data_IF_840279262717
#
_entry.id   IF_840279262717
#
_cell.length_a   1.000
_cell.length_b   1.000
_cell.length_c   1.000
_cell.angle_alpha   90.00
_cell.angle_beta   90.00
_cell.angle_gamma   90.00
#
_symmetry.space_group_name_H-M   'P 1'
#
loop_
_entity.id
_entity.type
_entity.pdbx_description
1 polymer ?
#
# COMPACT_ATOMS: atom_id res chain seq x y z
N UNK A 1 43.22 -1.25 -50.26
CA UNK A 1 43.20 -0.03 -50.75
C UNK A 1 41.97 0.56 -49.65
N UNK A 2 42.49 1.79 -48.11
CA UNK A 2 41.57 2.15 -47.31
C UNK A 2 40.64 3.29 -47.87
N UNK A 3 40.16 3.24 -46.85
CA UNK A 3 39.04 4.86 -46.88
C UNK A 3 37.65 4.22 -45.73
N UNK A 4 37.15 4.84 -45.22
CA UNK A 4 37.21 5.90 -44.49
C UNK A 4 35.85 6.42 -43.86
N UNK A 5 36.04 6.51 -42.22
CA UNK A 5 35.13 7.73 -41.72
C UNK A 5 34.91 6.74 -40.17
N UNK A 6 36.44 7.43 -39.28
CA UNK A 6 36.46 8.53 -38.20
C UNK A 6 35.20 8.70 -37.39
N UNK A 7 35.64 7.82 -36.25
CA UNK A 7 35.83 8.97 -34.89
C UNK A 7 34.55 9.53 -34.61
N UNK A 8 34.19 8.75 -33.97
CA UNK A 8 32.61 9.20 -32.78
C UNK A 8 33.94 9.56 -31.54
N UNK A 9 34.21 10.61 -31.61
CA UNK A 9 34.94 11.59 -30.38
C UNK A 9 33.71 11.79 -29.51
N UNK A 10 34.26 11.33 -28.34
CA UNK A 10 33.37 11.90 -26.85
C UNK A 10 32.35 12.90 -27.38
N UNK A 11 31.51 13.10 -26.53
CA UNK A 11 30.74 14.49 -26.05
C UNK A 11 30.09 13.95 -24.88
N UNK A 12 30.70 13.25 -23.97
CA UNK A 12 30.24 13.60 -22.42
C UNK A 12 29.63 15.18 -22.04
N UNK A 13 28.48 15.71 -22.38
CA UNK A 13 27.94 16.49 -22.15
C UNK A 13 27.16 16.63 -21.14
N UNK A 14 28.01 17.32 -20.21
CA UNK A 14 26.89 17.72 -18.79
C UNK A 14 25.37 18.97 -19.43
N UNK A 15 24.61 17.93 -18.97
CA UNK A 15 23.77 19.09 -18.70
C UNK A 15 23.06 18.64 -17.65
N UNK A 16 23.50 19.78 -16.37
CA UNK A 16 22.66 20.03 -15.19
C UNK A 16 20.87 20.25 -15.34
N UNK A 17 20.07 19.10 -15.38
CA UNK A 17 18.98 19.52 -14.97
C UNK A 17 18.67 19.73 -13.69
N UNK A 18 18.84 21.34 -13.45
CA UNK A 18 18.84 22.17 -12.15
C UNK A 18 17.27 22.05 -11.63
N UNK A 19 17.42 20.49 -10.46
CA UNK A 19 16.04 20.40 -9.88
C UNK A 19 15.97 21.57 -9.33
N UNK A 20 14.26 22.66 -9.48
CA UNK A 20 14.13 23.10 -8.63
C UNK A 20 13.81 22.66 -7.40
N UNK A 21 14.67 22.95 -6.30
CA UNK A 21 14.65 22.42 -4.86
C UNK A 21 13.66 23.62 -4.37
N UNK A 22 12.33 23.52 -4.22
CA UNK A 22 11.70 24.48 -3.41
C UNK A 22 11.99 24.06 -2.09
N UNK A 23 12.97 24.79 -1.58
CA UNK A 23 13.46 24.87 -0.17
C UNK A 23 12.03 25.89 -0.09
N UNK A 24 11.50 24.72 0.34
CA UNK A 24 10.37 25.51 1.76
C UNK A 24 11.10 25.95 2.81
N UNK A 25 10.79 27.28 2.67
CA UNK A 25 11.77 28.29 4.04
C UNK A 25 11.63 27.67 5.16
N UNK A 26 12.78 27.62 5.94
CA UNK A 26 12.68 27.02 7.30
C UNK A 26 11.91 27.52 7.95
N UNK A 27 11.24 26.87 8.84
CA UNK A 27 10.44 27.97 9.83
C UNK A 27 11.55 28.20 11.19
N UNK A 28 11.46 29.88 11.06
CA UNK A 28 12.61 30.29 12.30
C UNK A 28 11.57 29.93 13.47
N UNK A 29 12.01 29.46 14.44
CA UNK A 29 11.71 29.05 16.09
C UNK A 29 11.43 30.18 16.59
N UNK A 30 10.93 31.20 16.63
CA UNK A 30 11.10 32.03 17.88
C UNK A 30 9.91 31.76 18.14
N UNK A 31 10.70 31.03 19.85
CA UNK A 31 9.92 31.08 20.67
C UNK A 31 9.53 32.57 21.74
N UNK A 32 8.02 32.58 21.34
CA UNK A 32 7.07 33.30 21.79
C UNK A 32 5.92 32.29 23.06
N UNK A 33 6.38 32.21 24.19
CA UNK A 33 5.43 32.16 25.40
C UNK A 33 4.70 33.29 25.27
N UNK A 34 3.09 32.87 24.64
CA UNK A 34 2.64 33.63 24.92
C UNK A 34 0.76 33.19 25.54
N UNK A 35 0.87 32.75 27.12
CA UNK A 35 -0.37 32.75 27.57
C UNK A 35 -1.59 33.40 26.84
N UNK A 36 -2.22 32.34 26.11
CA UNK A 36 -3.66 32.72 26.61
C UNK A 36 -5.14 31.35 26.25
N UNK A 37 -6.04 31.38 26.45
CA UNK A 37 -6.35 30.68 27.75
C UNK A 37 -7.12 28.88 26.67
N UNK A 38 -6.89 27.51 28.01
CA UNK A 38 -7.08 26.13 27.59
C UNK A 38 -8.68 26.16 27.35
N UNK A 39 -9.00 26.63 25.38
CA UNK A 39 -10.16 25.79 25.63
C UNK A 39 -10.04 24.28 25.83
N UNK A 40 -10.81 23.59 26.48
CA UNK A 40 -10.34 22.08 26.23
C UNK A 40 -11.63 21.59 25.18
N UNK A 41 -11.29 21.34 24.15
CA UNK A 41 -11.74 21.15 22.82
C UNK A 41 -11.25 19.57 23.48
N UNK A 42 -12.54 18.59 23.70
CA UNK A 42 -12.32 17.06 24.53
C UNK A 42 -11.46 16.59 23.24
N UNK A 43 -10.54 16.02 23.34
CA UNK A 43 -9.41 14.80 22.91
C UNK A 43 -11.00 14.11 22.05
N UNK A 44 -10.77 14.39 20.85
CA UNK A 44 -11.78 13.77 19.59
C UNK A 44 -10.58 12.44 19.91
N UNK A 45 -11.39 11.03 20.41
CA UNK A 45 -11.09 9.76 20.18
C UNK A 45 -10.30 9.43 18.89
N UNK A 46 -9.43 8.85 18.47
CA UNK A 46 -9.68 8.04 16.71
C UNK A 46 -10.64 7.58 16.83
N UNK A 47 -11.49 8.21 15.73
CA UNK A 47 -12.40 7.01 15.10
C UNK A 47 -12.21 5.30 15.19
N UNK A 48 -12.70 4.70 16.09
CA UNK A 48 -11.84 3.55 15.89
C UNK A 48 -12.21 2.82 14.35
N UNK A 49 -10.99 2.17 13.79
CA UNK A 49 -11.39 1.72 12.12
C UNK A 49 -12.15 0.53 12.65
N UNK A 50 -13.23 0.87 11.51
CA UNK A 50 -14.49 0.20 10.88
C UNK A 50 -13.73 -1.72 10.70
N UNK A 51 -12.72 -1.79 10.28
CA UNK A 51 -12.05 -2.73 9.91
C UNK A 51 -10.67 -3.05 10.81
N UNK A 52 -10.64 -4.96 10.59
CA UNK A 52 -9.53 -4.95 11.27
C UNK A 52 -8.08 -4.34 10.45
N UNK A 53 -6.95 -4.68 10.80
CA UNK A 53 -5.77 -3.24 9.90
C UNK A 53 -4.85 -5.13 9.87
N UNK A 54 -4.80 -4.89 8.55
CA UNK A 54 -3.87 -5.97 7.93
C UNK A 54 -4.23 -6.90 7.60
N UNK A 55 -5.79 -7.06 7.48
CA UNK A 55 -6.34 -8.05 7.37
C UNK A 55 -7.51 -7.80 5.87
N UNK A 56 -7.37 -9.08 4.97
CA UNK A 56 -8.44 -8.97 3.97
C UNK A 56 -9.26 -10.35 3.57
N UNK A 57 -10.34 -9.98 3.31
CA UNK A 57 -11.19 -11.13 2.60
C UNK A 57 -11.10 -11.37 1.44
N UNK A 58 -10.87 -12.39 0.69
CA UNK A 58 -10.45 -12.68 -0.77
C UNK A 58 -11.22 -14.02 -1.13
N UNK A 59 -12.05 -13.61 -2.33
CA UNK A 59 -12.46 -14.76 -2.47
C UNK A 59 -12.25 -15.15 -4.21
N UNK A 60 -12.18 -16.48 -4.41
CA UNK A 60 -11.34 -16.88 -6.17
C UNK A 60 -12.75 -17.47 -6.51
N UNK A 61 -12.64 -17.08 -7.77
CA UNK A 61 -13.53 -17.90 -8.80
C UNK A 61 -13.76 -19.24 -8.68
N UNK A 62 -14.53 -19.94 -8.87
CA UNK A 62 -15.14 -21.41 -9.08
C UNK A 62 -13.64 -22.00 -10.25
N UNK A 63 -13.04 -22.87 -9.64
CA UNK A 63 -12.32 -24.19 -10.95
C UNK A 63 -11.05 -23.93 -10.52
N UNK A 64 -10.55 -22.30 -9.51
CA UNK A 64 -9.45 -22.41 -9.52
C UNK A 64 -8.34 -23.37 -8.91
N UNK A 65 -7.31 -24.14 -8.87
CA UNK A 65 -6.40 -24.79 -8.26
C UNK A 65 -5.91 -24.18 -6.88
N UNK A 66 -5.66 -25.37 -6.00
CA UNK A 66 -5.46 -24.93 -4.69
C UNK A 66 -3.67 -24.47 -4.60
N UNK A 67 -3.21 -24.76 -5.40
CA UNK A 67 -1.24 -24.55 -5.92
C UNK A 67 -1.45 -23.10 -6.51
N UNK A 68 -2.29 -22.92 -7.25
CA UNK A 68 -2.80 -21.33 -7.96
C UNK A 68 -2.95 -20.40 -6.82
N UNK A 69 -3.69 -20.86 -6.25
CA UNK A 69 -4.21 -19.98 -4.90
C UNK A 69 -3.24 -19.87 -4.30
N UNK A 70 -2.87 -20.61 -3.16
CA UNK A 70 -1.41 -20.67 -2.65
C UNK A 70 -0.04 -19.56 -3.03
N UNK A 71 0.11 -20.07 -4.87
CA UNK A 71 1.15 -19.23 -5.23
C UNK A 71 0.53 -17.33 -5.40
N UNK A 72 -0.40 -17.39 -5.62
CA UNK A 72 -1.04 -15.90 -5.72
C UNK A 72 -1.19 -15.36 -4.92
N UNK A 73 -1.38 -15.89 -3.39
CA UNK A 73 -0.93 -15.42 -1.88
C UNK A 73 0.42 -15.17 -1.52
N UNK A 74 1.30 -16.23 -2.05
CA UNK A 74 2.99 -15.93 -2.12
C UNK A 74 3.11 -14.74 -2.35
N UNK A 75 2.67 -14.63 -3.63
CA UNK A 75 2.92 -13.30 -4.59
C UNK A 75 2.74 -12.26 -4.21
N UNK A 76 1.84 -12.23 -3.53
CA UNK A 76 1.42 -10.73 -2.47
C UNK A 76 1.26 -10.64 -1.22
N UNK A 77 2.31 -11.26 -1.07
CA UNK A 77 3.12 -11.32 0.49
C UNK A 77 2.26 -11.34 1.68
N UNK A 78 0.77 -12.35 1.62
CA UNK A 78 0.16 -12.54 2.42
C UNK A 78 0.03 -13.83 3.07
N UNK A 79 -0.46 -14.30 4.00
CA UNK A 79 -1.02 -15.74 4.78
C UNK A 79 -2.02 -15.60 5.12
N UNK A 80 -2.36 -16.81 5.63
CA UNK A 80 -3.81 -17.46 5.38
C UNK A 80 -3.95 -17.85 6.99
N UNK A 81 -5.02 -16.33 7.79
CA UNK A 81 -5.17 -16.87 9.28
C UNK A 81 -5.95 -18.09 8.97
N UNK A 82 -7.52 -18.17 8.00
CA UNK A 82 -8.33 -18.75 8.14
C UNK A 82 -9.14 -19.20 6.62
N UNK A 83 -9.00 -20.27 6.23
CA UNK A 83 -9.50 -21.06 4.93
C UNK A 83 -11.86 -20.64 5.55
N UNK A 84 -11.91 -20.03 5.06
CA UNK A 84 -13.75 -19.73 5.42
C UNK A 84 -14.52 -21.02 4.32
N UNK A 85 -14.32 -20.79 3.20
CA UNK A 85 -14.88 -21.43 2.21
C UNK A 85 -13.80 -22.52 1.59
N UNK A 86 -13.81 -23.62 1.75
CA UNK A 86 -12.75 -24.61 1.00
C UNK A 86 -12.71 -24.15 -0.64
N UNK A 87 -11.34 -23.57 -1.05
CA UNK A 87 -10.95 -23.50 -1.90
C UNK A 87 -11.49 -22.39 -2.88
N UNK A 88 -12.12 -21.05 -2.24
CA UNK A 88 -13.32 -20.01 -2.35
C UNK A 88 -12.66 -19.26 -1.45
N UNK A 89 -12.60 -19.13 -0.62
CA UNK A 89 -13.26 -17.77 0.33
C UNK A 89 -11.99 -18.13 1.50
N UNK A 90 -10.76 -17.12 1.30
CA UNK A 90 -9.92 -16.70 2.63
C UNK A 90 -9.96 -15.36 3.09
N UNK A 91 -9.88 -15.53 4.69
CA UNK A 91 -9.04 -14.65 5.84
C UNK A 91 -7.69 -14.57 5.56
N UNK A 92 -7.15 -13.50 5.07
CA UNK A 92 -5.53 -13.58 4.94
C UNK A 92 -5.17 -12.41 5.30
N UNK A 93 -3.63 -12.52 6.17
CA UNK A 93 -2.66 -11.33 6.82
C UNK A 93 -2.07 -10.87 5.70
N UNK A 94 -1.36 -9.43 5.65
CA UNK A 94 -0.70 -8.70 4.72
C UNK A 94 0.45 -8.91 5.91
N UNK A 95 1.68 -9.12 5.09
CA UNK A 95 2.56 -9.40 5.92
C UNK A 95 3.90 -8.27 5.66
N UNK A 96 3.58 -7.38 5.03
CA UNK A 96 4.54 -5.85 4.78
C UNK A 96 4.18 -4.87 4.95
N UNK A 97 4.86 -3.92 5.05
CA UNK A 97 3.95 -2.16 5.57
C UNK A 97 2.50 -1.58 4.38
N UNK A 98 1.95 -2.55 3.31
CA UNK A 98 1.22 -1.72 2.55
C UNK A 98 -0.63 -1.68 3.66
N UNK A 99 -1.05 -1.09 2.75
CA UNK A 99 -2.15 -0.65 3.14
C UNK A 99 -3.27 -2.28 3.11
N UNK A 100 -4.19 -1.84 3.49
CA UNK A 100 -5.77 -3.30 2.90
C UNK A 100 -6.25 -2.13 1.44
N UNK A 101 -6.09 -1.26 1.41
CA UNK A 101 -6.88 -0.62 -0.27
C UNK A 101 -5.56 -1.25 -1.03
N UNK A 102 -4.72 -1.07 -1.10
CA UNK A 102 -3.52 -1.18 -1.88
C UNK A 102 -3.38 -2.66 -2.45
N UNK A 103 -3.47 -4.00 -1.36
CA UNK A 103 -3.14 -5.26 -1.08
C UNK A 103 -4.98 -5.49 -1.17
N UNK A 104 -5.91 -4.98 -1.92
CA UNK A 104 -7.14 -5.25 -2.44
C UNK A 104 -7.23 -4.84 -4.04
N UNK A 105 -6.45 -3.72 -4.14
CA UNK A 105 -6.17 -3.67 -5.49
C UNK A 105 -5.15 -4.47 -6.45
N UNK A 106 -4.26 -4.33 -5.79
CA UNK A 106 -3.58 -6.20 -6.03
C UNK A 106 -4.06 -7.43 -6.30
N UNK A 107 -4.59 -7.38 -5.36
CA UNK A 107 -5.32 -9.23 -5.54
C UNK A 107 -6.91 -9.21 -6.72
N UNK A 108 -7.30 -7.72 -6.32
CA UNK A 108 -8.65 -8.13 -7.28
C UNK A 108 -8.06 -7.66 -8.71
N UNK A 109 -7.10 -7.53 -9.01
CA UNK A 109 -6.07 -7.17 -10.60
C UNK A 109 -6.37 -8.60 -11.35
N UNK A 110 -5.85 -9.84 -10.35
CA UNK A 110 -6.12 -10.97 -10.50
C UNK A 110 -7.32 -11.45 -11.50
N UNK A 111 -6.83 -12.14 -12.60
CA UNK A 111 -7.81 -12.73 -13.09
C UNK A 111 -8.54 -14.17 -12.26
N UNK A 112 -8.16 -14.41 -11.68
CA UNK A 112 -8.81 -15.82 -10.76
C UNK A 112 -9.62 -15.34 -9.25
N UNK A 113 -9.29 -13.94 -8.91
CA UNK A 113 -10.02 -13.28 -8.12
C UNK A 113 -11.85 -12.90 -8.37
N UNK A 114 -12.42 -13.11 -7.62
CA UNK A 114 -13.75 -12.94 -8.04
C UNK A 114 -14.36 -11.52 -6.94
N UNK A 115 -13.65 -11.24 -5.83
CA UNK A 115 -13.86 -10.34 -5.41
C UNK A 115 -12.54 -10.02 -3.69
N UNK A 116 -12.46 -9.04 -3.52
CA UNK A 116 -11.95 -8.95 -2.32
C UNK A 116 -11.93 -7.87 -1.14
N UNK A 117 -12.08 -7.58 -0.03
CA UNK A 117 -12.62 -6.59 0.69
C UNK A 117 -12.02 -6.33 2.15
N UNK A 118 -12.37 -5.73 2.89
CA UNK A 118 -11.65 -5.57 4.12
C UNK A 118 -12.52 -6.14 5.12
N UNK A 119 -11.75 -6.75 6.34
CA UNK A 119 -12.11 -7.44 7.14
C UNK A 119 -12.98 -6.65 8.13
N UNK A 120 -14.51 -6.23 8.33
CA UNK A 120 -14.87 -5.40 9.16
C UNK A 120 -15.02 -5.96 10.06
N UNK A 121 -15.25 -5.36 11.85
CA UNK A 121 -15.44 -5.05 12.47
C UNK A 121 -16.80 -5.06 13.27
N UNK A 122 -17.59 -6.11 13.34
CA UNK A 122 -19.29 -5.82 13.94
C UNK A 122 -19.26 -5.94 15.62
N UNK A 123 -19.83 -4.87 16.42
CA UNK A 123 -19.89 -5.07 17.65
C UNK A 123 -21.31 -5.64 17.69
N UNK A 124 -21.36 -6.70 17.97
CA UNK A 124 -23.05 -7.09 18.97
C UNK A 124 -23.41 -6.90 19.55
N UNK A 125 -24.87 -6.04 19.63
CA UNK A 125 -25.67 -5.15 20.55
C UNK A 125 -25.85 -6.09 21.25
N UNK A 126 -25.80 -6.46 22.72
CA UNK A 126 -26.21 -7.57 23.81
C UNK A 126 -27.89 -7.12 24.12
#
# INVERSE_FOLDING_TARGET
MPDLSHRLTQLVTVMMCVSAVWFSTSCNATNRNVTEPHTLAPPTKPAAKRFAPYEVLVKFKSGISQERIVSLLKESRTDVIAEIQQGRLYHIRILDDRSVESTITQLTSYPEVEYAEPNYRYETQK
#
